data_IF_270961900950
#
_entry.id   IF_270961900950
#
_cell.length_a   1.000
_cell.length_b   1.000
_cell.length_c   1.000
_cell.angle_alpha   90.00
_cell.angle_beta   90.00
_cell.angle_gamma   90.00
#
_symmetry.space_group_name_H-M   'P 1'
#
loop_
_entity.id
_entity.type
_entity.pdbx_description
1 polymer ?
#
# COMPACT_ATOMS: atom_id res chain seq x y z
N UNK A 1 -0.80 -2.93 5.62
CA UNK A 1 -1.04 -3.64 6.56
C UNK A 1 -0.35 -4.93 5.59
N UNK A 2 -0.18 -6.01 6.83
CA UNK A 2 0.75 -6.89 6.98
C UNK A 2 0.23 -8.20 5.72
N UNK A 3 1.13 -8.33 5.19
CA UNK A 3 0.49 -9.33 3.56
C UNK A 3 -0.19 -10.72 4.04
N UNK A 4 0.53 -11.18 5.18
CA UNK A 4 0.28 -12.20 5.91
C UNK A 4 -0.82 -12.54 6.61
N UNK A 5 -1.86 -11.25 6.77
CA UNK A 5 -3.72 -11.01 7.17
C UNK A 5 -4.27 -10.71 6.05
N UNK A 6 -3.68 -10.73 4.60
CA UNK A 6 -4.53 -9.87 3.52
C UNK A 6 -4.82 -11.28 2.47
N UNK A 7 -6.22 -11.67 2.51
CA UNK A 7 -5.94 -12.51 1.58
C UNK A 7 -6.71 -12.01 0.28
N UNK A 8 -6.30 -13.08 -0.73
CA UNK A 8 -6.74 -12.67 -2.75
C UNK A 8 -7.98 -12.16 -2.42
N UNK A 9 -8.92 -12.71 -2.20
CA UNK A 9 -10.60 -12.49 -1.89
C UNK A 9 -10.95 -11.15 -1.07
N UNK A 10 -9.84 -10.21 -0.47
CA UNK A 10 -10.06 -9.10 0.26
C UNK A 10 -9.88 -7.86 -0.94
N UNK A 11 -9.08 -8.32 -1.92
CA UNK A 11 -8.37 -7.56 -3.26
C UNK A 11 -9.81 -7.75 -4.77
N UNK A 12 -10.27 -6.01 -4.12
CA UNK A 12 -11.40 -5.68 -5.28
C UNK A 12 -10.82 -5.04 -6.21
N UNK A 13 -10.82 -5.50 -7.56
CA UNK A 13 -10.26 -4.57 -8.76
C UNK A 13 -10.98 -3.38 -9.09
N UNK A 14 -10.69 -2.46 -9.16
CA UNK A 14 -11.71 -1.12 -9.28
C UNK A 14 -10.94 -0.21 -10.47
N UNK A 15 -11.81 0.05 -11.53
CA UNK A 15 -11.35 1.08 -12.79
C UNK A 15 -11.73 2.49 -12.44
N UNK A 16 -10.34 3.00 -12.31
CA UNK A 16 -10.62 4.59 -11.58
C UNK A 16 -10.77 5.37 -13.40
N UNK A 17 -11.66 6.04 -13.65
CA UNK A 17 -12.15 6.94 -14.92
C UNK A 17 -11.44 8.04 -14.55
N UNK A 18 -10.47 8.51 -15.53
CA UNK A 18 -10.27 9.86 -15.95
C UNK A 18 -10.57 10.21 -17.13
N UNK A 19 -10.68 11.53 -17.28
CA UNK A 19 -10.65 12.37 -18.34
C UNK A 19 -10.41 11.57 -19.72
N UNK A 20 -8.87 11.33 -20.03
CA UNK A 20 -8.24 11.01 -20.75
C UNK A 20 -7.73 9.29 -20.76
N UNK A 21 -8.06 8.80 -19.77
CA UNK A 21 -7.69 7.32 -19.47
C UNK A 21 -8.46 6.14 -18.60
N UNK A 22 -8.70 5.33 -18.44
CA UNK A 22 -9.10 4.38 -17.42
C UNK A 22 -8.20 4.09 -16.62
N UNK A 23 -8.02 3.99 -15.32
CA UNK A 23 -6.62 3.18 -14.59
C UNK A 23 -7.59 2.10 -13.74
N UNK A 24 -6.83 0.83 -13.96
CA UNK A 24 -6.85 0.28 -12.56
C UNK A 24 -6.10 0.23 -11.21
N UNK A 25 -7.11 0.14 -10.15
CA UNK A 25 -6.68 -0.39 -8.92
C UNK A 25 -7.58 -1.74 -7.86
N UNK A 26 -6.50 -2.01 -7.06
CA UNK A 26 -7.07 -2.52 -6.01
C UNK A 26 -7.99 -1.93 -4.80
N UNK A 27 -8.71 -2.22 -4.69
CA UNK A 27 -9.27 -1.50 -2.81
C UNK A 27 -9.33 -2.88 -2.24
N UNK A 28 -9.16 -2.80 -1.07
CA UNK A 28 -9.01 -3.92 0.04
C UNK A 28 -10.31 -3.69 1.08
N UNK A 29 -11.16 -4.92 0.54
CA UNK A 29 -12.28 -5.54 1.44
C UNK A 29 -11.87 -5.22 2.81
N UNK A 30 -13.01 -4.55 4.01
CA UNK A 30 -13.05 -4.29 5.38
C UNK A 30 -12.91 -6.34 5.71
N UNK A 31 -11.78 -6.69 6.23
CA UNK A 31 -11.46 -7.92 7.34
C UNK A 31 -10.79 -7.74 8.39
N UNK A 32 -11.76 -7.94 9.49
CA UNK A 32 -11.80 -7.97 11.23
C UNK A 32 -9.80 -8.33 11.46
N UNK A 33 -9.37 -9.57 10.83
CA UNK A 33 -7.97 -10.19 10.93
C UNK A 33 -7.04 -9.51 10.24
N UNK A 34 -7.57 -8.25 9.44
CA UNK A 34 -6.46 -7.82 8.51
C UNK A 34 -5.53 -7.08 9.89
N UNK A 35 -4.01 -7.18 9.84
CA UNK A 35 -3.02 -6.46 10.68
C UNK A 35 -2.52 -5.41 10.25
N UNK A 36 -2.71 -4.20 10.65
CA UNK A 36 -2.54 -2.92 9.75
C UNK A 36 -1.58 -2.66 10.85
N UNK A 37 -0.35 -1.72 10.34
CA UNK A 37 1.14 -1.48 11.11
C UNK A 37 1.71 0.02 10.26
N UNK A 38 2.25 1.21 10.92
CA UNK A 38 2.93 2.30 10.60
C UNK A 38 3.97 2.22 11.08
N UNK A 39 4.63 3.23 10.54
CA UNK A 39 5.88 3.57 10.83
C UNK A 39 6.17 4.73 11.46
N UNK A 40 5.83 5.34 13.09
CA UNK A 40 6.21 6.42 13.12
C UNK A 40 7.18 7.15 13.14
N UNK A 41 6.82 8.51 13.18
CA UNK A 41 8.28 9.58 13.05
C UNK A 41 9.37 9.32 12.12
N UNK A 42 8.82 8.76 11.00
CA UNK A 42 9.97 8.14 9.62
C UNK A 42 10.95 9.96 9.34
N UNK A 43 12.12 9.70 8.77
CA UNK A 43 12.72 10.64 8.69
C UNK A 43 13.06 10.64 7.50
N UNK A 44 13.73 11.67 6.38
CA UNK A 44 14.02 11.65 5.10
C UNK A 44 14.72 10.50 4.51
N UNK A 45 15.75 9.75 5.62
CA UNK A 45 16.44 8.66 4.80
C UNK A 45 16.02 7.39 5.10
N UNK A 46 14.57 7.47 5.37
CA UNK A 46 13.86 6.49 5.63
C UNK A 46 13.01 6.04 4.60
N UNK A 47 12.56 4.51 3.76
CA UNK A 47 12.31 4.91 2.54
C UNK A 47 11.22 3.35 2.81
N UNK A 48 10.14 3.91 2.59
CA UNK A 48 8.78 2.24 2.45
C UNK A 48 8.68 1.71 1.33
N UNK A 49 9.36 0.90 0.82
CA UNK A 49 9.20 -0.24 -0.13
C UNK A 49 7.26 -1.04 -0.28
N UNK A 50 6.25 -0.61 -1.02
CA UNK A 50 5.06 -1.06 -1.58
C UNK A 50 5.40 -1.63 -2.21
N UNK A 51 5.28 -3.08 -2.21
CA UNK A 51 4.71 -4.18 -3.44
C UNK A 51 3.30 -4.07 -3.91
N UNK A 52 3.14 -3.41 -5.10
CA UNK A 52 1.89 -2.86 -5.44
C UNK A 52 1.06 -4.03 -6.06
N UNK A 53 2.35 -5.43 -6.93
CA UNK A 53 2.03 -6.64 -7.79
C UNK A 53 3.08 -7.44 -7.99
N UNK A 54 2.97 -8.75 -7.82
CA UNK A 54 3.89 -9.36 -8.10
C UNK A 54 3.62 -10.51 -9.21
N UNK A 55 4.04 -10.82 -10.03
CA UNK A 55 3.78 -12.51 -11.47
C UNK A 55 3.98 -13.78 -10.46
N UNK A 56 4.61 -13.83 -9.66
CA UNK A 56 4.97 -14.94 -8.92
C UNK A 56 3.98 -15.62 -8.10
N UNK A 57 3.80 -16.85 -7.72
CA UNK A 57 2.49 -17.58 -7.34
C UNK A 57 2.89 -18.72 -6.69
N UNK A 58 4.07 -18.58 -5.36
CA UNK A 58 5.10 -19.21 -4.93
C UNK A 58 4.68 -19.26 -3.26
N UNK A 59 3.47 -19.07 -2.72
CA UNK A 59 3.29 -18.29 -1.54
C UNK A 59 3.86 -16.74 -0.97
N UNK A 60 4.89 -16.28 -1.86
CA UNK A 60 5.05 -14.64 -1.65
C UNK A 60 3.76 -14.06 -1.61
N UNK A 61 4.35 -12.55 -0.68
CA UNK A 61 3.32 -11.37 -1.23
C UNK A 61 3.51 -11.10 -2.40
N UNK A 62 1.64 -11.31 -3.10
CA UNK A 62 1.86 -10.38 -4.30
C UNK A 62 1.57 -8.77 -4.14
N UNK A 63 0.55 -8.49 -3.49
CA UNK A 63 0.47 -7.00 -3.01
C UNK A 63 0.29 -6.77 -1.93
N UNK A 64 0.15 -5.52 -1.08
CA UNK A 64 0.73 -4.87 -0.35
C UNK A 64 -0.25 -3.47 0.03
N UNK A 65 -1.92 -3.89 0.85
CA UNK A 65 -2.70 -2.92 0.95
C UNK A 65 -1.81 -1.81 2.11
N UNK A 66 -2.39 -0.64 1.82
CA UNK A 66 -1.57 0.40 2.25
C UNK A 66 -2.94 1.89 2.29
N UNK A 67 -2.91 2.42 3.10
CA UNK A 67 -3.89 3.36 3.38
C UNK A 67 -2.90 5.00 4.19
N UNK A 68 -3.59 6.36 4.42
CA UNK A 68 -3.26 7.15 5.56
C UNK A 68 -4.49 6.81 6.15
N UNK A 69 -4.20 7.21 7.28
CA UNK A 69 -4.91 7.21 8.68
C UNK A 69 -4.71 8.40 9.52
N UNK A 70 -5.66 8.87 10.57
CA UNK A 70 -5.52 10.06 11.41
C UNK A 70 -5.21 9.03 12.65
N UNK A 71 -3.79 9.76 13.24
CA UNK A 71 -2.84 9.18 14.01
C UNK A 71 -3.44 10.28 15.23
N UNK A 72 -4.13 9.36 16.43
CA UNK A 72 -4.72 10.42 17.21
C UNK A 72 -3.84 10.48 18.53
N UNK A 73 -2.01 9.94 18.11
CA UNK A 73 -1.00 10.62 19.22
C UNK A 73 -0.11 11.88 18.18
N UNK A 74 -0.66 12.03 17.43
CA UNK A 74 0.34 13.68 17.13
C UNK A 74 -0.73 14.95 17.60
N UNK A 75 0.85 15.54 17.81
CA UNK A 75 0.57 16.74 18.74
C UNK A 75 -0.59 17.63 17.38
N UNK A 76 -1.27 18.32 18.47
CA UNK A 76 -2.33 19.22 17.75
C UNK A 76 -1.85 19.87 16.54
N UNK A 77 -0.48 20.54 16.86
CA UNK A 77 -0.01 22.03 16.07
C UNK A 77 1.53 20.72 15.27
N UNK A 78 1.06 19.40 14.99
CA UNK A 78 2.32 18.90 14.21
C UNK A 78 2.35 19.40 12.97
N UNK A 79 3.15 19.41 11.80
CA UNK A 79 3.57 20.11 10.80
C UNK A 79 2.84 19.04 10.17
N UNK A 80 2.48 18.85 9.40
CA UNK A 80 1.43 17.93 7.86
C UNK A 80 2.91 17.36 6.98
N UNK A 81 2.41 15.68 7.29
CA UNK A 81 3.28 14.73 6.22
C UNK A 81 3.44 15.24 4.82
N UNK A 82 5.25 15.47 4.84
CA UNK A 82 5.57 15.69 3.34
C UNK A 82 6.18 14.04 3.13
N UNK A 83 6.06 13.63 1.44
CA UNK A 83 6.24 12.37 0.94
C UNK A 83 6.91 12.58 -0.39
N UNK A 84 7.50 11.98 -0.74
CA UNK A 84 7.62 11.35 -2.42
C UNK A 84 7.46 10.32 -2.62
N UNK A 85 6.69 10.25 -3.77
CA UNK A 85 6.44 8.62 -4.17
C UNK A 85 6.85 8.40 -5.51
N UNK A 86 7.97 6.84 -5.97
CA UNK A 86 7.86 6.87 -7.41
C UNK A 86 7.64 5.49 -7.82
N UNK A 87 7.66 5.00 -8.75
CA UNK A 87 6.32 3.66 -9.04
C UNK A 87 7.93 3.31 -10.08
N UNK A 88 8.24 2.02 -9.98
CA UNK A 88 9.48 1.04 -10.55
C UNK A 88 8.82 -0.27 -11.11
N UNK A 89 9.14 -0.55 -11.99
CA UNK A 89 8.99 -2.00 -12.34
C UNK A 89 10.28 -2.67 -12.34
N UNK A 90 10.27 -4.00 -11.22
CA UNK A 90 11.27 -5.32 -11.57
C UNK A 90 11.30 -6.23 -12.37
N UNK A 91 12.46 -5.91 -13.21
CA UNK A 91 12.33 -7.52 -14.01
C UNK A 91 13.23 -8.40 -13.95
N UNK A 92 13.03 -9.41 -13.63
CA UNK A 92 13.74 -10.52 -13.08
C UNK A 92 14.18 -11.55 -14.50
N UNK A 93 15.48 -11.68 -14.42
CA UNK A 93 16.14 -12.69 -15.56
C UNK A 93 16.03 -14.50 -14.65
N UNK A 94 15.18 -15.10 -15.60
CA UNK A 94 15.20 -16.72 -15.00
C UNK A 94 16.62 -17.41 -14.94
#
# INVERSE_FOLDING_TARGET
>A
CDAQSLGEDDMILMDLKYKDRVGEIHRTRYNPDHRWVYFPQMTPDEVILLKCYDTERDGRARWTAHTAFDDPTSPPNASPRQSIETRTIAFYDD
#
